data_IF_587129880514
#
_entry.id   IF_587129880514
#
_cell.length_a   1.000
_cell.length_b   1.000
_cell.length_c   1.000
_cell.angle_alpha   90.00
_cell.angle_beta   90.00
_cell.angle_gamma   90.00
#
_symmetry.space_group_name_H-M   'P 1'
#
loop_
_entity.id
_entity.type
_entity.pdbx_description
1 polymer ?
#
# COMPACT_ATOMS: atom_id res chain seq x y z
N UNK A 1 23.48 2.58 -1.15
CA UNK A 1 23.06 3.60 -1.05
C UNK A 1 21.66 3.63 -0.51
N UNK A 2 20.66 4.47 0.11
CA UNK A 2 20.47 4.67 1.36
C UNK A 2 19.31 5.47 0.85
N UNK A 3 18.48 5.42 0.45
CA UNK A 3 17.24 7.05 0.27
C UNK A 3 16.67 7.22 1.29
N UNK A 4 16.51 8.52 1.64
CA UNK A 4 15.77 9.36 2.55
C UNK A 4 14.44 8.70 2.63
N UNK A 5 13.75 8.95 1.38
CA UNK A 5 12.46 8.54 1.40
C UNK A 5 11.95 7.22 0.29
N UNK A 6 11.36 6.56 0.61
CA UNK A 6 10.66 5.52 -0.83
C UNK A 6 9.06 5.49 -0.25
N UNK A 7 8.25 5.42 -1.72
CA UNK A 7 7.02 4.82 -1.78
C UNK A 7 6.91 3.85 -2.42
N UNK A 8 5.62 3.14 -2.20
CA UNK A 8 5.35 1.23 -2.71
C UNK A 8 4.09 1.54 -2.53
N UNK A 9 3.26 1.67 -3.88
CA UNK A 9 1.85 1.84 -3.84
C UNK A 9 0.96 0.49 -4.54
N UNK A 10 0.01 0.56 -4.10
CA UNK A 10 -0.76 -0.76 -4.85
C UNK A 10 -1.96 -1.29 -4.19
N UNK A 11 -3.06 -1.60 -4.48
CA UNK A 11 -4.25 -2.14 -4.16
C UNK A 11 -4.14 -3.11 -3.14
N UNK A 12 -3.58 -4.25 -3.24
CA UNK A 12 -3.45 -5.02 -2.43
C UNK A 12 -4.89 -5.97 -1.75
N UNK A 13 -5.30 -6.26 -3.09
CA UNK A 13 -6.52 -6.97 -2.87
C UNK A 13 -6.32 -8.14 -3.78
N UNK A 14 -5.91 -9.62 -3.04
CA UNK A 14 -5.31 -9.21 -2.21
C UNK A 14 -4.12 -8.99 -1.45
N UNK A 15 -3.58 -8.71 -0.53
CA UNK A 15 -1.97 -8.95 0.26
C UNK A 15 -1.44 -10.49 -0.27
N UNK A 16 -0.62 -10.46 -0.67
CA UNK A 16 0.31 -11.90 -0.84
C UNK A 16 1.82 -11.39 -0.38
N UNK A 17 2.26 -12.87 -0.74
CA UNK A 17 3.84 -12.67 0.08
C UNK A 17 4.87 -12.30 -1.14
N UNK A 18 4.66 -11.83 -2.75
CA UNK A 18 5.22 -10.99 -3.10
C UNK A 18 5.30 -9.70 -2.83
N UNK A 19 4.01 -9.15 -2.66
CA UNK A 19 4.02 -7.88 -1.87
C UNK A 19 4.84 -7.71 -1.11
N UNK A 20 4.71 -8.58 0.20
CA UNK A 20 5.57 -8.43 1.57
C UNK A 20 7.17 -8.50 1.66
N UNK A 21 7.61 -9.34 0.19
CA UNK A 21 8.85 -9.23 -0.03
C UNK A 21 9.10 -8.02 -0.29
N UNK A 22 8.90 -7.15 -1.63
CA UNK A 22 9.00 -6.16 -2.08
C UNK A 22 8.83 -4.93 -1.02
N UNK A 23 7.99 -5.20 0.02
CA UNK A 23 8.02 -4.25 1.00
C UNK A 23 8.70 -3.87 2.07
N UNK A 24 9.48 -5.20 2.34
CA UNK A 24 10.62 -5.06 2.93
C UNK A 24 12.51 -5.02 2.26
N UNK A 25 12.21 -5.65 1.02
CA UNK A 25 13.25 -4.97 0.34
C UNK A 25 13.14 -3.58 0.52
N UNK A 26 12.35 -2.85 -0.41
CA UNK A 26 11.57 -0.83 -0.55
C UNK A 26 12.24 -0.21 0.87
N UNK A 27 11.56 -1.01 2.04
CA UNK A 27 12.01 -0.54 3.70
C UNK A 27 13.66 -0.36 3.92
N UNK A 28 13.91 -1.55 2.93
CA UNK A 28 15.53 -1.80 3.93
C UNK A 28 16.34 -0.44 3.20
N UNK A 29 16.21 0.02 2.07
CA UNK A 29 16.72 1.18 1.24
C UNK A 29 16.38 2.39 1.73
N UNK A 30 15.55 2.81 2.66
CA UNK A 30 15.05 3.95 2.86
C UNK A 30 14.85 3.92 4.39
N UNK A 31 15.49 5.29 4.70
CA UNK A 31 15.25 5.72 6.24
C UNK A 31 13.73 5.77 6.13
N UNK A 32 12.95 6.15 5.25
CA UNK A 32 10.68 6.16 6.08
C UNK A 32 10.79 5.66 4.52
N UNK A 33 9.71 4.82 4.51
CA UNK A 33 8.73 4.10 3.40
C UNK A 33 7.48 4.47 3.57
N UNK A 34 6.61 4.59 2.76
CA UNK A 34 4.95 5.12 2.51
C UNK A 34 4.91 4.18 1.66
N UNK A 35 3.98 3.37 2.53
CA UNK A 35 3.07 2.05 1.43
C UNK A 35 1.76 3.03 1.45
N UNK A 36 1.56 2.80 -0.18
CA UNK A 36 -0.01 3.79 -0.03
C UNK A 36 -0.69 2.60 -0.71
N UNK A 37 -1.91 2.41 -0.26
CA UNK A 37 -2.90 1.98 -0.36
C UNK A 37 -4.23 1.95 -0.74
N UNK A 38 -4.03 2.04 -2.54
CA UNK A 38 -5.13 2.55 -3.40
C UNK A 38 -6.60 1.79 -2.90
N UNK A 39 -7.88 2.43 -2.57
CA UNK A 39 -8.64 1.53 -2.91
C UNK A 39 -10.15 2.82 -3.51
N UNK A 40 -10.85 1.72 -4.01
CA UNK A 40 -11.61 1.67 -4.48
C UNK A 40 -13.38 1.11 -3.73
N UNK A 41 -14.02 2.12 -3.19
CA UNK A 41 -15.51 1.61 -2.72
C UNK A 41 -16.20 0.86 -3.78
N UNK A 42 -16.43 1.51 -4.72
CA UNK A 42 -17.26 0.75 -5.82
C UNK A 42 -16.32 -0.85 -6.76
N UNK A 43 -15.09 -0.71 -6.49
CA UNK A 43 -14.23 -1.98 -7.38
C UNK A 43 -13.94 -3.29 -6.39
N UNK A 44 -13.33 -2.57 -5.43
CA UNK A 44 -12.64 -3.52 -4.94
C UNK A 44 -13.58 -4.90 -4.17
N UNK A 45 -12.86 -5.81 -4.43
CA UNK A 45 -13.13 -7.28 -3.95
C UNK A 45 -13.03 -7.23 -2.42
N UNK A 46 -12.26 -6.70 -1.39
CA UNK A 46 -11.91 -7.39 0.17
C UNK A 46 -11.78 -5.59 0.40
N UNK A 47 -13.16 -5.26 1.57
CA UNK A 47 -12.96 -3.82 2.18
C UNK A 47 -11.78 -2.96 2.51
N UNK A 48 -11.50 -2.15 2.12
CA UNK A 48 -10.47 -1.62 2.20
C UNK A 48 -9.80 -1.74 3.82
N UNK A 49 -10.80 -1.65 5.08
CA UNK A 49 -10.70 -1.94 6.29
C UNK A 49 -9.67 -3.07 6.36
N UNK A 50 -9.85 -3.93 6.18
CA UNK A 50 -9.10 -5.40 5.92
C UNK A 50 -7.90 -5.34 5.71
N UNK A 51 -8.10 -4.80 4.09
CA UNK A 51 -6.49 -4.80 3.44
C UNK A 51 -6.10 -4.15 4.50
N UNK A 52 -6.07 -2.95 5.11
CA UNK A 52 -5.26 -1.90 5.84
C UNK A 52 -5.04 -2.61 6.79
N UNK A 53 -5.82 -3.05 7.85
CA UNK A 53 -5.51 -3.89 8.89
C UNK A 53 -4.19 -5.12 8.74
N UNK A 54 -4.19 -5.71 7.41
CA UNK A 54 -3.34 -7.15 6.92
C UNK A 54 -2.16 -6.12 7.11
N UNK A 55 -1.97 -5.06 6.12
CA UNK A 55 -0.56 -4.49 6.10
C UNK A 55 -0.09 -3.77 7.08
N UNK A 56 -0.67 -3.38 7.97
CA UNK A 56 -0.57 -2.69 9.10
C UNK A 56 -0.30 -3.60 10.27
N UNK A 57 -0.26 -5.24 10.22
CA UNK A 57 0.06 -6.07 11.04
C UNK A 57 1.07 -7.08 10.45
N UNK A 58 1.02 -7.21 9.13
CA UNK A 58 2.48 -7.43 8.56
C UNK A 58 3.56 -6.93 8.81
N UNK A 59 3.64 -5.42 8.70
CA UNK A 59 4.92 -4.50 8.91
C UNK A 59 5.21 -3.68 10.44
N UNK A 60 4.09 -4.31 11.37
CA UNK A 60 4.27 -3.49 12.67
C UNK A 60 5.37 -3.62 13.59
N UNK A 61 6.09 -4.27 13.06
CA UNK A 61 7.68 -4.78 13.74
C UNK A 61 8.68 -3.66 12.92
N UNK A 62 8.47 -3.15 11.71
CA UNK A 62 9.12 -2.27 11.00
C UNK A 62 8.68 -0.48 11.27
N UNK A 63 9.82 0.03 11.97
CA UNK A 63 9.58 1.53 12.60
C UNK A 63 9.38 2.36 11.56
N UNK A 64 10.00 2.16 10.51
CA UNK A 64 10.22 2.87 9.22
C UNK A 64 9.13 2.97 8.23
N UNK A 65 8.10 2.09 8.12
CA UNK A 65 6.83 2.26 7.27
C UNK A 65 6.25 2.93 8.14
N UNK A 66 5.23 3.80 6.83
CA UNK A 66 4.19 4.02 7.19
C UNK A 66 2.73 4.14 6.19
N UNK A 67 2.29 3.85 6.42
CA UNK A 67 0.73 3.68 5.63
C UNK A 67 -0.41 4.56 5.30
N UNK A 68 -0.35 4.79 3.99
CA UNK A 68 -1.08 6.17 3.58
C UNK A 68 -2.33 5.46 2.91
N UNK A 69 -3.40 5.94 3.01
CA UNK A 69 -4.78 5.38 2.50
C UNK A 69 -5.30 6.28 1.60
N UNK A 70 -5.48 5.69 -0.09
CA UNK A 70 -5.73 6.70 -1.18
C UNK A 70 -6.82 6.41 -1.70
N UNK A 71 -7.86 7.29 -1.70
CA UNK A 71 -8.98 7.08 -1.91
C UNK A 71 -9.34 6.77 -3.88
N UNK A 72 -9.08 5.55 -4.65
CA UNK A 72 -9.01 6.31 -6.23
C UNK A 72 -10.49 6.45 -6.54
N UNK A 73 -10.46 7.28 -7.21
CA UNK A 73 -12.17 7.98 -8.01
C UNK A 73 -11.36 8.35 -9.11
N UNK A 74 -10.24 8.00 -9.61
CA UNK A 74 -10.10 8.38 -11.18
C UNK A 74 -10.25 7.57 -12.07
N UNK A 75 -10.96 6.29 -11.76
CA UNK A 75 -11.83 5.07 -12.86
C UNK A 75 -13.17 5.04 -12.59
N UNK A 76 -13.87 6.06 -12.17
CA UNK A 76 -15.39 6.73 -12.23
C UNK A 76 -15.56 6.33 -14.25
N UNK A 77 -16.13 5.35 -14.68
CA UNK A 77 -16.28 5.34 -16.20
C UNK A 77 -16.47 6.56 -16.78
N UNK A 78 -17.32 7.53 -16.02
CA UNK A 78 -18.07 8.27 -16.98
C UNK A 78 -17.02 9.94 -16.80
N UNK A 79 -16.07 9.65 -16.40
CA UNK A 79 -14.54 10.50 -16.31
C UNK A 79 -13.56 10.25 -17.85
N UNK A 80 -14.29 9.00 -18.10
CA UNK A 80 -13.13 8.79 -19.71
C UNK A 80 -14.08 8.32 -20.89
N UNK A 81 -15.37 8.71 -21.06
CA UNK A 81 -16.32 8.56 -21.49
C UNK A 81 -16.14 9.67 -22.59
#
# INVERSE_FOLDING_TARGET
>A
MRYKVGMYGGAFDPLHIGHIDLIIKAASQCEKLYVVLSYSRNRDNIPMEYRYRWIRNSFKHMDNIEIILLEDNAYNKSDYD
#
